data_IF_000246475822
#
_entry.id   IF_000246475822
#
_cell.length_a   1.000
_cell.length_b   1.000
_cell.length_c   1.000
_cell.angle_alpha   90.00
_cell.angle_beta   90.00
_cell.angle_gamma   90.00
#
_symmetry.space_group_name_H-M   'P 1'
#
loop_
_entity.id
_entity.type
_entity.pdbx_description
1 polymer ?
#
# COMPACT_ATOMS: atom_id res chain seq x y z
N UNK A 1 -12.44 -28.03 25.62
CA UNK A 1 -12.62 -29.40 24.22
C UNK A 1 -11.92 -28.77 23.47
N UNK A 2 -11.69 -29.93 22.54
CA UNK A 2 -11.06 -29.63 21.28
C UNK A 2 -11.68 -29.00 20.21
N UNK A 3 -12.87 -28.69 20.08
CA UNK A 3 -13.47 -27.51 19.50
C UNK A 3 -13.74 -26.54 19.89
N UNK A 4 -13.62 -25.79 21.10
CA UNK A 4 -12.92 -24.32 21.11
C UNK A 4 -11.64 -24.15 21.05
N UNK A 5 -10.89 -25.35 21.42
CA UNK A 5 -9.38 -24.69 21.10
C UNK A 5 -8.88 -24.53 19.57
N UNK A 6 -9.76 -25.57 18.51
CA UNK A 6 -9.38 -25.33 17.41
C UNK A 6 -10.12 -23.81 16.61
N UNK A 7 -10.90 -23.69 17.06
CA UNK A 7 -12.04 -22.58 16.29
C UNK A 7 -11.26 -21.20 16.92
N UNK A 8 -10.74 -21.15 18.36
CA UNK A 8 -9.86 -20.16 18.44
C UNK A 8 -7.87 -20.29 17.86
N UNK A 9 -7.36 -21.17 17.32
CA UNK A 9 -6.82 -21.14 17.07
C UNK A 9 -6.96 -20.98 15.22
N UNK A 10 -7.81 -21.49 14.60
CA UNK A 10 -8.18 -21.19 13.50
C UNK A 10 -8.78 -19.54 13.48
N UNK A 11 -9.57 -18.46 14.04
CA UNK A 11 -9.36 -17.27 14.39
C UNK A 11 -8.19 -16.50 14.54
N UNK A 12 -7.34 -17.35 15.51
CA UNK A 12 -5.81 -16.46 15.48
C UNK A 12 -5.37 -16.19 14.59
N UNK A 13 -5.29 -17.21 13.46
CA UNK A 13 -4.81 -17.93 12.20
C UNK A 13 -5.25 -16.88 11.16
N UNK A 14 -6.64 -16.56 11.06
CA UNK A 14 -7.29 -15.96 9.95
C UNK A 14 -7.15 -14.82 10.49
N UNK A 15 -6.64 -14.20 11.94
CA UNK A 15 -6.58 -12.63 12.15
C UNK A 15 -5.15 -12.55 11.96
N UNK A 16 -4.26 -13.10 11.90
CA UNK A 16 -2.88 -12.89 11.22
C UNK A 16 -2.15 -13.01 10.12
N UNK A 17 -3.85 -13.94 9.16
CA UNK A 17 -3.23 -13.38 8.04
C UNK A 17 -3.63 -12.23 7.20
N UNK A 18 -5.12 -11.85 7.84
CA UNK A 18 -5.38 -10.31 7.82
C UNK A 18 -4.60 -9.39 8.18
N UNK A 19 -3.62 -9.50 8.85
CA UNK A 19 -3.05 -8.50 9.61
C UNK A 19 -1.60 -8.11 8.44
N UNK A 20 -1.34 -9.59 8.26
CA UNK A 20 0.10 -9.50 7.45
C UNK A 20 -0.65 -8.91 5.53
N UNK A 21 -1.67 -9.15 5.34
CA UNK A 21 -2.00 -8.63 4.16
C UNK A 21 -2.37 -7.58 4.31
N UNK A 22 -3.24 -6.60 5.06
CA UNK A 22 -3.18 -5.22 5.66
C UNK A 22 -1.78 -4.50 5.47
N UNK A 23 -0.92 -4.81 6.35
CA UNK A 23 0.51 -4.46 5.83
C UNK A 23 1.23 -4.15 4.83
N UNK A 24 0.84 -5.70 4.09
CA UNK A 24 1.46 -5.64 2.49
C UNK A 24 0.82 -4.31 2.23
N UNK A 25 -0.34 -4.39 2.21
CA UNK A 25 -1.55 -3.15 1.19
C UNK A 25 -0.76 -1.57 1.87
N UNK A 26 -0.61 -1.46 2.48
CA UNK A 26 -0.30 -0.25 3.14
C UNK A 26 0.91 0.02 2.84
N UNK A 27 2.16 -0.74 2.73
CA UNK A 27 3.19 -0.70 2.12
C UNK A 27 3.39 -0.59 0.65
N UNK A 28 2.42 -1.53 -0.02
CA UNK A 28 1.75 -0.91 -1.56
C UNK A 28 1.38 0.58 -1.85
N UNK A 29 0.36 0.72 -0.77
CA UNK A 29 -0.35 2.22 -1.11
C UNK A 29 1.00 3.34 -1.05
N UNK A 30 1.85 2.85 -0.15
CA UNK A 30 2.90 3.96 -0.07
C UNK A 30 3.59 4.17 -1.21
N UNK A 31 4.10 2.85 -1.49
CA UNK A 31 5.05 2.69 -2.41
C UNK A 31 4.27 3.64 -3.63
N UNK A 32 3.14 3.39 -4.00
CA UNK A 32 2.66 3.96 -5.27
C UNK A 32 2.61 5.35 -4.72
N UNK A 33 1.86 6.07 -3.61
CA UNK A 33 1.58 7.17 -3.43
C UNK A 33 3.01 8.12 -3.83
N UNK A 34 4.49 7.29 -3.29
CA UNK A 34 5.66 7.86 -3.89
C UNK A 34 6.02 8.03 -5.04
N UNK A 35 5.77 6.81 -5.89
CA UNK A 35 5.92 7.04 -7.51
C UNK A 35 4.72 7.97 -7.87
N UNK A 36 3.54 8.28 -7.11
CA UNK A 36 3.05 9.19 -7.73
C UNK A 36 3.32 10.34 -7.74
N UNK A 37 4.06 11.02 -6.37
CA UNK A 37 5.03 12.01 -6.24
C UNK A 37 5.45 12.45 -6.98
N UNK A 38 6.90 11.15 -7.33
CA UNK A 38 7.98 11.51 -8.53
C UNK A 38 7.46 11.30 -9.60
N UNK A 39 6.31 11.37 -10.53
CA UNK A 39 5.82 11.69 -11.50
C UNK A 39 5.15 12.51 -11.87
N UNK A 40 4.59 13.09 -10.26
CA UNK A 40 3.91 14.74 -10.71
C UNK A 40 5.09 15.64 -10.65
N UNK A 41 5.72 15.40 -9.86
CA UNK A 41 7.32 16.44 -10.21
C UNK A 41 7.50 16.92 -11.41
N UNK A 42 7.97 14.88 -11.86
CA UNK A 42 8.53 14.93 -13.77
C UNK A 42 7.50 15.85 -14.19
N UNK A 43 6.66 15.14 -14.45
CA UNK A 43 5.62 15.95 -14.98
C UNK A 43 5.63 17.92 -14.67
N UNK A 44 5.55 18.23 -13.85
CA UNK A 44 5.39 19.66 -13.29
C UNK A 44 6.76 20.21 -14.20
N UNK A 45 7.87 19.44 -13.67
CA UNK A 45 8.68 20.10 -14.10
C UNK A 45 9.11 20.42 -15.85
N UNK A 46 8.54 18.90 -16.74
CA UNK A 46 8.24 19.13 -18.06
C UNK A 46 7.57 19.74 -18.69
N UNK A 47 6.27 20.65 -17.71
CA UNK A 47 5.32 21.22 -17.79
C UNK A 47 6.05 22.47 -17.83
N UNK A 48 6.30 22.78 -16.79
CA UNK A 48 7.85 24.71 -16.68
C UNK A 48 8.65 25.14 -17.95
N UNK A 49 9.10 23.57 -18.09
CA UNK A 49 9.99 23.97 -19.08
C UNK A 49 9.34 24.22 -20.82
N UNK A 50 8.18 23.68 -21.08
CA UNK A 50 7.05 23.68 -21.73
C UNK A 50 6.27 25.29 -22.49
N UNK A 51 6.32 25.50 -20.95
CA UNK A 51 5.82 27.08 -20.68
C UNK A 51 6.86 28.10 -20.78
N UNK A 52 7.88 27.93 -20.27
CA UNK A 52 9.05 28.37 -21.00
C UNK A 52 9.85 29.03 -22.32
N UNK A 53 9.36 28.13 -23.02
CA UNK A 53 9.82 27.91 -24.41
C UNK A 53 8.28 28.80 -25.07
N UNK A 54 9.04 29.78 -25.96
CA UNK A 54 7.82 30.64 -26.28
C UNK A 54 7.51 30.22 -27.76
#
# INVERSE_FOLDING_TARGET
THTHTNTFQVQHAFASALHERLASVQRDCKNYENENEMLQTYIDGITKNMASKP
#
